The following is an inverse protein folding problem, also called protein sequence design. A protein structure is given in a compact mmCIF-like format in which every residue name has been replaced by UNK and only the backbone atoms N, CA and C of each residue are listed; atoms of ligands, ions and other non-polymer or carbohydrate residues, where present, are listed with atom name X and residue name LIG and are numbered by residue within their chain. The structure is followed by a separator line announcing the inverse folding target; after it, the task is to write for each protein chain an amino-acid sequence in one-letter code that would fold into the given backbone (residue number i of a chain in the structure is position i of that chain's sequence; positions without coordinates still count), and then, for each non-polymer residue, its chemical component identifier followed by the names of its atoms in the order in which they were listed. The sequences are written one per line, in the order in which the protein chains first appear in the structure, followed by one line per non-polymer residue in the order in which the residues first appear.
data_IF_422396879312
#
_entry.id   IF_422396879312
#
_cell.length_a   1.000
_cell.length_b   1.000
_cell.length_c   1.000
_cell.angle_alpha   90.00
_cell.angle_beta   90.00
_cell.angle_gamma   90.00
#
_symmetry.space_group_name_H-M   'P 1'
#
loop_
_entity.id
_entity.type
_entity.pdbx_description
1 polymer ?
#
# COMPACT_ATOMS: atom_id res chain seq x y z
N UNK A 1 -14.24 -6.59 21.79
CA UNK A 1 -13.18 -6.68 22.82
C UNK A 1 -12.91 -5.49 23.23
N UNK A 2 -12.87 -5.35 24.27
CA UNK A 2 -12.14 -3.76 24.48
C UNK A 2 -10.60 -3.33 24.15
N UNK A 3 -9.60 -4.91 23.97
CA UNK A 3 -8.42 -4.91 23.98
C UNK A 3 -7.93 -4.52 22.35
N UNK A 4 -9.28 -4.62 21.34
CA UNK A 4 -8.91 -4.49 19.82
C UNK A 4 -8.78 -2.72 19.45
N UNK A 5 -9.53 -2.20 20.73
CA UNK A 5 -9.61 -0.62 20.10
C UNK A 5 -8.37 -0.23 20.33
N UNK A 6 -6.93 -1.13 20.94
CA UNK A 6 -5.74 -0.16 21.52
C UNK A 6 -4.87 -0.25 20.34
N UNK A 7 -4.93 -1.18 19.25
CA UNK A 7 -4.26 -1.28 18.34
C UNK A 7 -4.54 -0.53 17.10
N UNK A 8 -3.65 1.09 17.14
CA UNK A 8 -3.57 1.82 16.09
C UNK A 8 -3.16 1.11 14.62
N UNK A 9 -3.03 0.83 13.85
CA UNK A 9 -2.27 0.35 12.31
C UNK A 9 -1.92 1.78 12.37
N UNK A 10 -0.43 2.40 12.23
CA UNK A 10 -0.15 3.29 11.48
C UNK A 10 0.24 2.77 10.14
N UNK A 11 -0.50 3.07 9.18
CA UNK A 11 0.09 2.45 7.52
C UNK A 11 0.73 3.78 7.16
N UNK A 12 2.05 3.92 7.29
CA UNK A 12 3.03 4.64 6.19
C UNK A 12 2.53 4.88 4.83
N UNK A 13 1.84 5.80 4.81
CA UNK A 13 1.74 6.10 3.28
C UNK A 13 2.82 6.87 2.46
N UNK A 14 3.16 5.78 1.43
CA UNK A 14 4.53 5.91 0.80
C UNK A 14 5.60 6.81 1.31
N UNK A 15 6.91 5.88 1.21
CA UNK A 15 8.18 6.08 0.89
C UNK A 15 8.10 8.16 0.76
N UNK A 16 7.63 9.14 -0.06
CA UNK A 16 7.93 9.82 -0.30
C UNK A 16 6.37 10.62 0.01
N UNK A 17 6.61 12.01 0.50
CA UNK A 17 6.03 13.12 -0.10
C UNK A 17 5.16 12.79 -1.14
N UNK A 18 3.88 13.54 -1.63
CA UNK A 18 3.09 13.47 -3.16
C UNK A 18 3.42 15.45 -3.15
N UNK A 19 3.91 15.51 -4.28
CA UNK A 19 4.56 14.61 -5.24
C UNK A 19 5.64 13.57 -4.71
N UNK A 20 6.44 12.85 -5.46
CA UNK A 20 7.72 11.74 -5.10
C UNK A 20 8.69 12.59 -5.54
N UNK A 21 9.27 12.97 -5.09
CA UNK A 21 10.98 13.79 -5.41
C UNK A 21 11.81 13.43 -4.65
N UNK A 22 13.39 13.44 -4.91
CA UNK A 22 14.72 12.47 -4.32
C UNK A 22 14.94 13.67 -2.99
N UNK A 23 14.49 15.00 -2.96
CA UNK A 23 14.71 15.78 -1.84
C UNK A 23 14.20 15.46 -0.77
N UNK A 24 12.72 14.74 -0.84
CA UNK A 24 11.84 14.61 0.24
C UNK A 24 11.54 12.95 0.19
N UNK A 25 11.96 12.46 -0.14
CA UNK A 25 12.33 11.11 -0.09
C UNK A 25 12.69 10.45 1.34
N UNK A 26 11.75 9.31 1.85
CA UNK A 26 11.62 9.09 3.44
C UNK A 26 11.51 9.85 4.27
N UNK A 27 10.90 11.34 3.90
CA UNK A 27 10.77 12.40 5.07
C UNK A 27 9.61 11.47 6.10
N UNK A 28 8.37 11.11 5.36
CA UNK A 28 7.36 10.62 6.25
C UNK A 28 8.04 9.45 7.05
N UNK A 29 8.85 8.62 6.80
CA UNK A 29 8.88 7.81 8.01
C UNK A 29 10.32 8.46 9.03
N UNK A 30 10.91 9.34 8.55
CA UNK A 30 11.85 10.21 9.63
C UNK A 30 10.87 11.11 10.78
N UNK A 31 9.27 11.85 9.80
CA UNK A 31 8.56 12.24 10.89
C UNK A 31 8.12 11.34 11.86
N UNK A 32 7.83 9.74 11.48
CA UNK A 32 7.00 9.07 12.29
C UNK A 32 8.27 8.53 13.22
N UNK A 33 9.50 7.97 12.58
CA UNK A 33 10.25 7.73 13.80
C UNK A 33 10.82 8.99 14.51
N UNK A 34 11.21 10.75 14.19
CA UNK A 34 10.98 11.75 15.32
C UNK A 34 9.63 11.66 16.51
N UNK A 35 8.71 11.23 15.97
CA UNK A 35 6.80 11.01 17.08
C UNK A 35 7.47 9.95 18.04
N UNK A 36 7.60 8.81 17.34
CA UNK A 36 8.25 7.22 18.08
C UNK A 36 9.13 7.98 19.30
N UNK A 37 10.16 8.16 19.02
CA UNK A 37 11.18 8.51 19.59
C UNK A 37 10.85 9.50 20.68
N UNK A 38 10.22 10.90 20.49
CA UNK A 38 9.66 11.83 21.27
C UNK A 38 8.32 11.18 22.22
N UNK A 39 7.67 10.35 21.73
CA UNK A 39 6.35 9.88 23.01
C UNK A 39 6.48 8.42 23.55
N UNK A 40 7.53 8.06 22.88
CA UNK A 40 8.17 6.37 23.33
C UNK A 40 6.88 5.27 22.60
N UNK A 41 6.13 5.80 22.57
CA UNK A 41 4.62 4.70 21.97
C UNK A 41 4.78 4.10 20.77
N UNK A 42 6.47 3.69 20.73
CA UNK A 42 6.27 2.54 19.42
C UNK A 42 6.31 1.22 19.09
N UNK A 43 6.18 0.32 20.73
CA UNK A 43 5.62 -0.76 20.87
C UNK A 43 3.77 -0.55 21.19
N UNK A 44 3.25 0.57 20.79
CA UNK A 44 1.68 1.12 21.00
C UNK A 44 1.27 0.58 19.78
N UNK A 45 2.50 1.00 18.95
CA UNK A 45 1.29 0.82 17.26
C UNK A 45 1.92 -0.09 16.26
N UNK A 46 0.54 -0.78 15.55
CA UNK A 46 2.04 -2.06 14.69
C UNK A 46 2.36 -0.68 12.92
N UNK A 47 3.27 -0.96 13.00
CA UNK A 47 4.04 -0.16 11.90
C UNK A 47 4.43 -0.95 10.83
N UNK A 48 3.98 0.00 10.30
CA UNK A 48 3.87 -0.75 8.48
C UNK A 48 4.38 0.33 7.60
N UNK A 49 5.93 -0.52 6.32
CA UNK A 49 5.87 0.74 5.40
C UNK A 49 6.76 -0.42 4.77
N UNK A 50 7.07 0.06 3.55
CA UNK A 50 6.52 -0.23 1.67
C UNK A 50 8.54 -0.33 1.06
N UNK A 51 8.76 -1.77 0.19
CA UNK A 51 9.65 -1.54 -0.47
C UNK A 51 8.87 -0.51 -1.55
N UNK A 52 9.56 0.16 -2.91
CA UNK A 52 9.03 0.61 -3.77
C UNK A 52 9.98 -0.23 -5.11
N UNK A 53 8.46 -1.15 -5.26
CA UNK A 53 8.80 -1.58 -7.16
C UNK A 53 9.16 -0.75 -8.54
N UNK A 54 9.73 -1.47 -9.21
CA UNK A 54 9.78 -0.68 -10.36
C UNK A 54 9.22 0.17 -10.82
N UNK A 55 10.05 0.98 -11.25
CA UNK A 55 9.47 2.69 -11.59
C UNK A 55 10.95 3.68 -12.40
N UNK A 56 10.69 3.68 -13.73
CA UNK A 56 11.80 4.73 -14.22
C UNK A 56 12.06 6.07 -13.93
N UNK A 57 10.82 6.67 -13.50
CA UNK A 57 11.24 7.92 -12.55
C UNK A 57 11.77 7.68 -11.45
N UNK A 58 12.23 6.88 -10.71
CA UNK A 58 12.56 6.35 -9.28
C UNK A 58 13.79 5.84 -8.92
N UNK A 59 15.02 6.37 -10.63
CA UNK A 59 15.86 5.95 -10.65
C UNK A 59 16.75 6.66 -9.25
N UNK A 60 16.20 7.55 -8.75
CA UNK A 60 17.11 7.96 -7.70
C UNK A 60 17.19 6.87 -5.93
N UNK A 61 16.27 6.09 -6.09
CA UNK A 61 15.87 5.15 -5.14
C UNK A 61 17.04 3.92 -5.56
N UNK A 62 18.12 3.76 -4.73
CA UNK A 62 18.61 2.38 -5.57
C UNK A 62 19.20 2.32 -7.14
N UNK A 63 19.19 2.93 -7.55
CA UNK A 63 19.65 2.79 -9.16
C UNK A 63 18.62 1.88 -9.96
N UNK A 64 17.37 2.71 -9.19
CA UNK A 64 16.40 1.84 -10.35
C UNK A 64 15.41 0.91 -9.06
N UNK A 65 14.64 0.66 -8.44
CA UNK A 65 14.32 0.24 -7.64
C UNK A 65 13.53 -1.05 -8.30
N UNK A 66 14.43 -2.55 -7.57
CA UNK A 66 13.80 -3.93 -8.09
C UNK A 66 13.58 -4.07 -6.75
N UNK A 67 12.93 -5.64 -6.99
CA UNK A 67 12.72 -6.63 -5.46
C UNK A 67 14.05 -7.52 -5.41
N UNK A 68 15.61 -7.27 -5.64
CA UNK A 68 16.42 -8.30 -5.74
C UNK A 68 16.96 -8.33 -4.02
N UNK A 69 17.67 -9.11 -3.69
CA UNK A 69 17.82 -9.49 -2.00
C UNK A 69 18.65 -8.00 -1.54
N UNK A 70 19.53 -7.68 -2.26
CA UNK A 70 20.51 -6.64 -1.91
C UNK A 70 19.45 -5.19 -1.91
N UNK A 71 18.57 -4.68 -2.66
CA UNK A 71 17.78 -4.00 -2.77
C UNK A 71 16.72 -3.98 -2.00
N UNK A 72 16.54 -5.18 -1.55
CA UNK A 72 15.54 -5.51 -0.22
C UNK A 72 16.15 -4.85 1.07
N UNK A 73 17.12 -5.39 1.04
CA UNK A 73 17.80 -5.12 2.75
C UNK A 73 18.27 -3.95 2.64
N UNK A 74 18.77 -3.81 1.42
CA UNK A 74 18.86 -1.55 1.36
C UNK A 74 17.65 -0.81 1.90
N UNK A 75 16.60 -1.35 1.32
CA UNK A 75 15.65 -0.70 1.49
C UNK A 75 15.01 -0.56 3.28
N UNK A 76 15.01 -2.06 3.56
CA UNK A 76 15.01 -1.94 4.66
C UNK A 76 15.32 -1.55 5.75
N UNK A 77 16.89 -1.50 5.33
CA UNK A 77 17.81 -0.91 6.40
C UNK A 77 17.74 0.43 6.20
N UNK A 78 17.28 1.13 5.67
CA UNK A 78 16.97 2.34 4.77
C UNK A 78 15.19 3.26 6.17
N UNK A 79 14.71 1.94 6.00
CA UNK A 79 13.58 2.18 7.13
C UNK A 79 13.67 1.94 8.05
N UNK A 80 14.10 2.07 8.42
CA UNK A 80 15.07 1.43 9.93
C UNK A 80 15.50 2.32 10.75
N UNK A 81 16.73 3.05 9.88
CA UNK A 81 17.26 4.02 10.30
C UNK A 81 16.12 5.40 10.61
N UNK A 82 15.66 5.40 9.13
CA UNK A 82 14.44 6.86 9.18
C UNK A 82 13.36 6.79 10.39
N UNK A 83 13.05 5.25 10.46
CA UNK A 83 11.69 4.98 11.61
C UNK A 83 12.54 5.11 12.90
N UNK A 84 13.71 5.05 13.15
CA UNK A 84 14.82 5.10 15.05
C UNK A 84 14.10 4.02 15.48
N UNK A 85 13.62 2.64 14.40
CA UNK A 85 13.39 1.45 15.39
C UNK A 85 14.10 0.40 15.11
N UNK A 86 14.43 -0.89 15.55
CA UNK A 86 15.59 -1.90 15.11
C UNK A 86 13.73 -2.73 14.21
N UNK A 87 12.86 -2.77 14.32
CA UNK A 87 12.03 -4.11 13.80
C UNK A 87 10.55 -2.80 13.44
N UNK A 88 10.01 -3.56 12.32
CA UNK A 88 9.06 -3.27 11.43
C UNK A 88 8.28 -4.32 11.55
N UNK A 89 6.96 -4.43 12.17
CA UNK A 89 5.72 -4.85 12.18
C UNK A 89 5.37 -5.81 10.79
N UNK A 90 4.91 -4.73 10.14
CA UNK A 90 5.00 -5.20 8.37
C UNK A 90 5.54 -4.72 7.58
N UNK A 91 5.99 -5.23 6.85
CA UNK A 91 6.88 -4.54 5.72
C UNK A 91 6.12 -4.88 4.49
N UNK A 92 5.74 -4.27 3.36
CA UNK A 92 5.34 -4.56 2.07
C UNK A 92 5.79 -4.49 0.80
N UNK A 93 5.34 -5.27 -0.14
CA UNK A 93 5.57 -4.92 -1.63
C UNK A 93 5.04 -3.73 -1.91
N UNK A 94 5.56 -2.98 -2.66
CA UNK A 94 4.41 -1.37 -3.08
C UNK A 94 3.94 -2.00 -4.52
N UNK A 95 4.37 -2.42 -4.90
CA UNK A 95 3.67 -2.53 -6.55
C UNK A 95 4.60 -3.71 -6.98
N UNK A 96 3.74 -4.63 -8.29
CA UNK A 96 4.70 -5.79 -8.50
C UNK A 96 5.99 -5.35 -9.10
N UNK A 97 7.16 -6.17 -9.14
CA UNK A 97 8.57 -6.55 -10.32
C UNK A 97 8.05 -6.79 -11.46
N UNK A 98 7.15 -6.59 -11.91
CA UNK A 98 6.37 -7.72 -13.06
C UNK A 98 5.87 -6.24 -13.80
N UNK A 99 4.94 -6.40 -15.37
CA UNK A 99 4.26 -5.74 -15.88
C UNK A 99 3.27 -6.07 -15.58
N UNK A 100 2.46 -5.80 -14.80
CA UNK A 100 1.14 -6.07 -14.66
C UNK A 100 0.02 -4.41 -14.33
N UNK A 101 -1.49 -5.29 -14.32
CA UNK A 101 -2.01 -4.04 -13.89
C UNK A 101 -2.59 -2.94 -12.59
N UNK A 102 -2.16 -2.56 -12.25
CA UNK A 102 -1.83 -1.58 -10.69
C UNK A 102 -2.53 -0.48 -10.75
N UNK A 103 -2.40 0.37 -9.77
CA UNK A 103 -3.02 1.78 -9.70
C UNK A 103 -4.08 2.20 -10.40
N UNK A 104 -4.76 1.08 -10.95
CA UNK A 104 -5.96 1.58 -11.96
C UNK A 104 -6.42 1.62 -12.76
N UNK A 105 -5.04 0.68 -13.49
CA UNK A 105 -4.85 0.12 -14.64
C UNK A 105 -5.71 -0.71 -15.14
N UNK A 106 -6.55 -0.81 -15.86
CA UNK A 106 -7.52 -1.59 -16.88
C UNK A 106 -7.39 -2.04 -17.63
N UNK A 107 -7.42 -3.64 -18.22
CA UNK A 107 -7.25 -4.15 -19.21
C UNK A 107 -5.76 -4.96 -19.29
N UNK A 108 -5.52 -5.81 -19.04
CA UNK A 108 -4.23 -6.79 -19.05
C UNK A 108 -3.60 -6.84 -20.29
N UNK A 109 -1.96 -6.09 -20.62
CA UNK A 109 -1.57 -6.98 -22.12
C UNK A 109 -0.23 -7.13 -21.47
N UNK A 110 0.01 -8.66 -22.31
CA UNK A 110 1.40 -8.90 -21.53
C UNK A 110 2.74 -7.76 -22.34
N UNK A 111 3.24 -8.01 -21.62
CA UNK A 111 4.86 -7.90 -22.02
C UNK A 111 6.04 -7.99 -21.74
N UNK A 112 7.27 -8.96 -22.41
CA UNK A 112 8.47 -9.17 -21.73
C UNK A 112 9.04 -8.03 -21.27
N UNK A 113 9.45 -7.81 -20.08
CA UNK A 113 10.56 -6.92 -19.18
C UNK A 113 11.13 -7.84 -18.00
N UNK A 114 12.59 -6.97 -18.22
CA UNK A 114 13.51 -7.43 -16.40
C UNK A 114 12.20 -7.73 -15.31
N UNK A 115 12.37 -8.72 -14.84
CA UNK A 115 11.46 -9.05 -13.58
C UNK A 115 12.47 -9.77 -12.69
N UNK A 116 11.94 -9.73 -11.20
CA UNK A 116 12.92 -10.24 -10.43
C UNK A 116 11.70 -11.09 -10.12
N UNK A 117 12.44 -12.53 -10.03
CA UNK A 117 11.45 -14.05 -9.85
C UNK A 117 10.64 -13.25 -8.10
N UNK A 118 9.30 -13.75 -8.71
CA UNK A 118 8.66 -13.84 -6.60
C UNK A 118 9.02 -14.68 -6.27
N UNK A 119 9.92 -15.73 -6.36
CA UNK A 119 10.27 -16.78 -5.38
C UNK A 119 11.90 -16.07 -4.93
N UNK A 120 12.94 -15.63 -5.55
CA UNK A 120 14.07 -15.21 -5.17
C UNK A 120 13.46 -13.74 -3.75
N UNK A 121 12.19 -13.20 -4.90
CA UNK A 121 12.15 -11.93 -3.76
C UNK A 121 10.95 -12.51 -2.79
N UNK A 122 10.75 -13.88 -2.30
CA UNK A 122 10.39 -14.35 -1.27
C UNK A 122 11.11 -14.92 -0.26
N UNK A 123 12.24 -15.32 -1.02
CA UNK A 123 13.45 -15.79 -0.54
C UNK A 123 14.17 -14.61 0.45
N UNK A 124 14.15 -13.75 -0.34
CA UNK A 124 15.46 -12.05 0.18
C UNK A 124 14.40 -11.84 1.44
N UNK A 125 12.79 -11.92 1.80
CA UNK A 125 12.06 -11.68 2.76
C UNK A 125 11.95 -12.26 3.81
N UNK A 126 12.32 -14.02 3.77
CA UNK A 126 12.93 -14.83 4.31
C UNK A 126 14.05 -13.89 5.41
N UNK A 127 15.14 -14.03 4.49
CA UNK A 127 16.47 -13.72 5.30
C UNK A 127 16.13 -12.26 6.19
N UNK A 128 15.65 -10.92 5.35
CA UNK A 128 15.01 -10.32 6.06
C UNK A 128 14.18 -10.49 7.80
N UNK A 129 12.98 -11.32 7.80
CA UNK A 129 12.24 -11.84 8.59
C UNK A 129 13.01 -12.34 9.76
N UNK A 130 13.70 -13.60 9.40
CA UNK A 130 14.39 -14.44 9.96
C UNK A 130 15.45 -13.77 11.05
N UNK A 131 16.10 -12.44 9.84
CA UNK A 131 16.85 -11.46 10.94
C UNK A 131 16.41 -10.56 12.23
N UNK A 132 15.05 -10.64 12.53
CA UNK A 132 14.36 -9.57 13.09
C UNK A 132 13.81 -8.70 13.06
N UNK A 133 14.41 -7.69 11.63
CA UNK A 133 14.27 -6.46 11.01
C UNK A 133 12.61 -6.60 10.43
N UNK A 134 12.22 -7.61 10.64
CA UNK A 134 10.53 -7.52 10.28
C UNK A 134 9.60 -8.65 10.40
N UNK A 135 8.61 -8.58 10.97
CA UNK A 135 7.51 -9.90 11.86
C UNK A 135 6.86 -10.23 10.51
N UNK A 136 6.18 -9.66 10.06
CA UNK A 136 5.26 -9.80 8.92
C UNK A 136 5.68 -9.27 7.42
N UNK A 137 5.07 -9.93 6.37
CA UNK A 137 5.23 -9.20 5.05
C UNK A 137 4.02 -9.40 4.74
N UNK A 138 3.64 -8.44 3.68
CA UNK A 138 2.33 -7.94 2.97
C UNK A 138 2.78 -7.05 1.62
N UNK A 139 1.38 -7.40 0.82
CA UNK A 139 1.30 -7.21 -0.76
C UNK A 139 0.74 -5.94 -1.12
N UNK A 140 1.04 -4.79 -1.76
CA UNK A 140 0.36 -4.01 -2.19
C UNK A 140 0.00 -3.56 -3.86
N UNK A 141 -0.91 -3.27 -4.37
CA UNK A 141 -1.39 -3.53 -5.57
C UNK A 141 -0.94 -4.75 -6.25
N UNK A 142 -1.18 -5.73 -5.61
CA UNK A 142 -1.33 -7.13 -6.34
C UNK A 142 -2.20 -7.94 -6.75
N UNK A 143 -1.84 -8.60 -7.94
CA UNK A 143 -3.15 -8.86 -8.77
C UNK A 143 -3.03 -10.33 -8.08
N UNK A 144 -4.55 -11.09 -8.33
CA UNK A 144 -4.80 -12.43 -7.48
C UNK A 144 -4.21 -13.26 -8.13
N UNK A 145 -3.52 -13.57 -9.35
CA UNK A 145 -2.42 -14.12 -10.11
C UNK A 145 -1.11 -14.32 -8.98
N UNK A 146 -0.68 -12.78 -8.51
CA UNK A 146 0.61 -12.68 -7.86
C UNK A 146 0.73 -13.10 -6.53
N UNK A 147 -0.61 -12.93 -5.96
CA UNK A 147 -0.97 -12.78 -4.76
C UNK A 147 -0.45 -14.63 -4.55
N UNK A 148 -1.54 -15.36 -5.39
CA UNK A 148 -1.82 -16.55 -5.26
C UNK A 148 -0.10 -17.53 -5.61
N UNK A 149 0.43 -17.14 -6.35
CA UNK A 149 1.76 -17.50 -6.52
C UNK A 149 3.27 -17.12 -5.06
N UNK A 150 2.51 -16.09 -4.38
CA UNK A 150 3.42 -15.75 -3.02
C UNK A 150 3.27 -16.99 -2.39
N UNK A 151 1.91 -17.24 -2.05
CA UNK A 151 1.47 -18.18 -1.52
C UNK A 151 1.44 -19.28 -1.39
N UNK A 152 1.41 -19.82 -2.56
CA UNK A 152 1.97 -21.67 -3.75
C UNK A 152 3.21 -21.48 -2.89
N UNK A 153 4.29 -20.25 -3.26
CA UNK A 153 5.36 -20.72 -3.15
C UNK A 153 6.21 -20.44 -1.35
N UNK A 154 5.22 -20.00 -1.21
CA UNK A 154 5.84 -20.33 0.68
C UNK A 154 5.03 -21.26 1.15
N UNK A 155 4.17 -21.92 0.83
CA UNK A 155 3.74 -23.23 1.35
C UNK A 155 4.52 -24.24 0.52
N UNK A 156 4.86 -24.54 -0.52
CA UNK A 156 5.56 -25.36 -1.54
C UNK A 156 6.70 -25.56 -1.11
N UNK A 157 7.55 -24.06 -0.40
CA UNK A 157 9.16 -23.91 -0.03
C UNK A 157 9.51 -24.02 1.23
N UNK A 158 7.92 -23.45 2.06
CA UNK A 158 8.52 -23.29 3.71
C UNK A 158 8.64 -22.05 4.20
N UNK A 159 8.39 -20.83 2.77
CA UNK A 159 8.74 -19.71 2.90
C UNK A 159 7.56 -18.54 3.77
N UNK A 160 8.18 -17.20 3.92
CA UNK A 160 7.38 -16.85 5.23
C UNK A 160 6.25 -16.28 4.39
N UNK A 161 4.87 -16.52 4.68
CA UNK A 161 3.46 -17.04 3.75
C UNK A 161 3.15 -15.07 4.04
N UNK A 162 2.37 -14.38 3.02
CA UNK A 162 1.78 -12.90 3.06
C UNK A 162 0.70 -12.89 4.18
N UNK A 163 0.83 -11.90 4.96
CA UNK A 163 -0.15 -11.66 6.16
C UNK A 163 -1.51 -11.01 5.26
N UNK A 164 -1.26 -9.74 4.38
CA UNK A 164 -2.22 -8.91 4.08
C UNK A 164 -1.82 -8.38 2.99
N UNK A 165 -3.00 -7.87 2.05
CA UNK A 165 -2.76 -6.87 0.79
C UNK A 165 -3.53 -5.74 0.96
N UNK A 166 -2.84 -4.75 0.54
CA UNK A 166 -3.27 -3.42 0.03
C UNK A 166 -3.52 -3.00 -1.11
N UNK A 167 -4.93 -2.97 -1.56
CA UNK A 167 -5.49 -2.47 -2.71
C UNK A 167 -6.53 -1.49 -2.35
N UNK A 168 -6.68 -0.77 -3.42
CA UNK A 168 -7.90 0.10 -3.74
C UNK A 168 -9.44 -0.56 -3.65
N UNK A 169 -10.10 -0.13 -2.56
CA UNK A 169 -11.10 -0.65 -2.39
C UNK A 169 -12.46 0.59 -1.74
N UNK A 170 -13.56 1.07 -2.48
CA UNK A 170 -14.63 1.58 -1.44
C UNK A 170 -15.72 1.16 -2.57
N UNK A 171 -16.49 2.34 -2.48
CA UNK A 171 -18.06 2.07 -3.00
C UNK A 171 -17.89 2.16 -4.45
N UNK A 172 -17.14 3.60 -4.72
CA UNK A 172 -16.53 3.83 -5.78
C UNK A 172 -15.63 2.95 -6.54
N UNK A 173 -14.88 1.70 -5.85
CA UNK A 173 -14.48 1.18 -6.55
C UNK A 173 -14.22 -0.28 -5.81
N UNK A 174 -15.12 -0.91 -6.42
CA UNK A 174 -15.24 -2.45 -6.26
C UNK A 174 -14.43 -3.48 -6.90
N UNK A 175 -13.21 -2.98 -7.73
CA UNK A 175 -12.51 -3.50 -8.11
C UNK A 175 -12.15 -5.12 -7.78
N UNK A 176 -11.40 -4.98 -6.58
CA UNK A 176 -11.29 -5.65 -5.64
C UNK A 176 -11.97 -7.30 -5.38
N UNK A 177 -13.28 -6.73 -5.27
CA UNK A 177 -14.10 -7.98 -5.12
C UNK A 177 -14.09 -9.12 -6.49
N UNK A 178 -13.80 -8.40 -7.42
CA UNK A 178 -13.82 -9.57 -8.86
C UNK A 178 -12.16 -10.45 -8.58
N UNK A 179 -12.59 -11.17 -8.02
CA UNK A 179 -11.62 -12.65 -7.62
C UNK A 179 -10.72 -12.04 -6.22
N UNK A 180 -10.07 -11.20 -5.98
CA UNK A 180 -8.90 -10.74 -5.05
C UNK A 180 -9.81 -11.39 -3.72
N UNK A 181 -11.12 -10.86 -3.66
CA UNK A 181 -12.54 -11.11 -2.35
C UNK A 181 -12.17 -12.63 -2.07
N UNK A 182 -12.10 -13.08 -3.01
CA UNK A 182 -12.48 -14.85 -2.35
C UNK A 182 -10.93 -15.40 -2.46
N UNK A 183 -9.76 -14.59 -3.23
CA UNK A 183 -8.27 -15.16 -2.77
C UNK A 183 -8.24 -14.53 -1.24
N UNK A 184 -8.31 -13.33 -0.94
CA UNK A 184 -8.55 -13.08 0.61
C UNK A 184 -8.89 -13.98 1.58
N UNK A 185 -10.36 -14.26 1.41
CA UNK A 185 -11.22 -14.72 2.06
C UNK A 185 -10.51 -16.32 2.20
N UNK A 186 -10.56 -17.45 0.72
CA UNK A 186 -10.24 -18.34 1.18
C UNK A 186 -8.55 -19.02 1.98
N UNK A 187 -7.67 -17.80 1.73
CA UNK A 187 -6.68 -17.78 1.74
C UNK A 187 -5.66 -17.13 3.49
N UNK A 188 -7.19 -16.62 3.60
CA UNK A 188 -6.94 -15.30 5.15
C UNK A 188 -5.67 -14.54 4.77
N UNK A 189 -5.72 -13.87 3.58
CA UNK A 189 -4.94 -12.40 3.19
C UNK A 189 -5.65 -11.29 3.87
N UNK A 190 -5.42 -10.68 4.67
CA UNK A 190 -6.10 -9.40 5.13
C UNK A 190 -5.79 -8.34 4.33
N UNK A 191 -7.07 -7.80 4.16
CA UNK A 191 -7.24 -6.47 2.80
C UNK A 191 -6.82 -5.20 3.57
N UNK A 192 -6.05 -4.61 3.74
CA UNK A 192 -5.50 -3.29 3.84
C UNK A 192 -5.86 -1.98 2.82
N UNK A 193 -7.70 -2.20 3.06
CA UNK A 193 -8.20 -0.92 1.84
C UNK A 193 -7.81 0.63 2.13
N UNK A 194 -6.85 0.77 0.61
CA UNK A 194 -6.85 2.40 0.76
C UNK A 194 -8.09 2.88 -0.08
N UNK A 195 -7.83 4.58 -0.18
CA UNK A 195 -9.01 5.44 -0.65
C UNK A 195 -10.16 4.96 -0.07
N UNK A 196 -10.90 4.79 0.89
CA UNK A 196 -11.93 4.14 1.30
C UNK A 196 -13.17 5.34 1.02
N UNK A 197 -12.78 6.33 0.89
CA UNK A 197 -13.57 7.26 0.72
C UNK A 197 -13.46 8.28 -0.68
N UNK A 198 -13.16 7.16 -1.63
CA UNK A 198 -12.78 7.93 -2.91
C UNK A 198 -12.01 9.09 -3.24
N UNK A 199 -11.05 9.45 -2.59
CA UNK A 199 -9.81 10.73 -2.49
C UNK A 199 -11.00 12.34 -1.95
N UNK A 200 -11.91 11.33 -0.81
CA UNK A 200 -12.84 12.70 -0.28
C UNK A 200 -14.20 13.00 -1.04
N UNK A 201 -14.36 12.01 -2.27
CA UNK A 201 -15.81 12.48 -2.92
C UNK A 201 -17.11 11.99 -1.91
N UNK A 202 -16.64 10.62 -1.36
CA UNK A 202 -17.54 10.10 -0.47
C UNK A 202 -18.07 10.94 0.99
N UNK A 203 -16.76 12.09 1.16
CA UNK A 203 -17.33 13.19 2.53
C UNK A 203 -18.35 14.29 2.08
N UNK A 204 -18.56 14.55 1.04
CA UNK A 204 -20.18 14.85 0.41
C UNK A 204 -18.88 16.61 0.03
N UNK A 205 -17.99 16.73 0.87
CA UNK A 205 -17.36 18.14 0.47
C UNK A 205 -16.84 18.38 -1.19
N UNK A 206 -17.18 17.97 -1.65
CA UNK A 206 -17.25 18.13 -3.39
C UNK A 206 -18.67 18.94 -3.72
N UNK A 207 -19.45 18.07 -3.31
CA UNK A 207 -21.13 18.50 -3.66
C UNK A 207 -20.54 19.74 -4.23
N UNK A 208 -22.12 20.01 -5.38
CA UNK A 208 -22.60 21.20 -5.96
C UNK A 208 -20.96 21.77 -6.58
N UNK A 209 -19.67 21.23 -7.03
CA UNK A 209 -18.67 21.55 -7.30
C UNK A 209 -18.01 22.63 -6.79
N UNK A 210 -18.13 22.39 -5.10
CA UNK A 210 -16.95 22.63 -4.43
C UNK A 210 -16.14 22.40 -4.45
N UNK A 211 -15.00 23.18 -4.03
CA UNK A 211 -13.53 23.33 -4.48
C UNK A 211 -12.78 23.53 -2.79
N UNK A 212 -12.94 22.92 -2.15
CA UNK A 212 -12.81 23.61 -0.56
C UNK A 212 -10.82 23.95 -0.61
N UNK A 213 -10.50 25.08 -0.35
CA UNK A 213 -9.29 24.91 -0.38
C UNK A 213 -8.06 24.04 0.61
N UNK A 214 -7.04 23.69 0.58
CA UNK A 214 -6.57 22.45 0.73
C UNK A 214 -7.37 21.00 0.96
N UNK A 215 -7.88 21.11 0.15
CA UNK A 215 -8.70 19.65 -0.09
C UNK A 215 -7.65 19.01 -0.88
N UNK A 216 -7.80 17.78 -1.02
CA UNK A 216 -6.95 16.60 -1.57
C UNK A 216 -6.85 16.99 -3.62
N UNK A 217 -8.09 16.96 -4.37
CA UNK A 217 -8.03 17.28 -5.39
C UNK A 217 -7.98 18.58 -5.71
N UNK A 218 -8.37 19.75 -5.11
CA UNK A 218 -7.60 20.86 -5.25
C UNK A 218 -6.11 21.11 -5.37
N UNK A 219 -5.40 20.80 -4.33
CA UNK A 219 -4.11 20.53 -4.16
C UNK A 219 -3.03 19.35 -5.28
N UNK A 220 -4.04 18.92 -5.90
CA UNK A 220 -3.35 17.41 -6.41
C UNK A 220 -3.77 17.61 -7.26
N UNK A 221 -3.59 18.02 -8.53
CA UNK A 221 -4.34 18.08 -9.95
C UNK A 221 -3.77 16.44 -10.74
N UNK A 222 -2.87 15.82 -10.01
CA UNK A 222 -2.55 14.89 -10.97
C UNK A 222 -3.70 13.24 -10.34
N UNK A 223 -4.40 13.32 -9.12
CA UNK A 223 -5.48 12.84 -8.64
C UNK A 223 -6.38 12.59 -9.81
N UNK A 224 -6.95 11.97 -11.02
CA UNK A 224 -7.59 12.15 -12.03
C UNK A 224 -8.37 10.68 -12.09
N UNK A 225 -8.00 9.56 -10.93
CA UNK A 225 -8.94 8.71 -11.27
C UNK A 225 -10.70 8.73 -10.51
N UNK A 226 -10.78 9.68 -10.17
CA UNK A 226 -12.59 9.63 -10.20
C UNK A 226 -12.95 11.51 -10.49
N UNK A 227 -12.40 11.21 -11.51
CA UNK A 227 -13.14 12.87 -12.30
C UNK A 227 -13.99 12.20 -13.29
N UNK A 228 -14.18 11.20 -13.58
CA UNK A 228 -15.08 10.83 -14.59
C UNK A 228 -16.39 10.85 -14.14
N UNK A 229 -17.73 11.88 -15.04
CA UNK A 229 -18.93 11.88 -14.82
C UNK A 229 -19.41 10.83 -13.91
N UNK A 230 -19.51 9.70 -14.16
CA UNK A 230 -20.28 8.24 -13.89
C UNK A 230 -20.02 8.05 -12.15
N UNK A 231 -18.58 8.40 -12.41
CA UNK A 231 -18.10 8.80 -10.41
C UNK A 231 -18.79 9.46 -9.69
N UNK A 232 -19.10 10.72 -10.14
CA UNK A 232 -19.71 12.04 -9.39
C UNK A 232 -20.96 11.54 -9.54
N UNK A 233 -21.61 10.61 -10.27
CA UNK A 233 -23.26 10.82 -10.19
C UNK A 233 -23.33 9.76 -9.07
N UNK A 234 -22.51 8.38 -8.98
CA UNK A 234 -22.06 7.35 -8.32
C UNK A 234 -22.43 7.79 -6.95
N UNK A 235 -21.05 8.57 -6.44
CA UNK A 235 -20.77 9.54 -5.51
C UNK A 235 -22.10 10.21 -4.32
N UNK A 236 -22.83 10.94 -5.77
CA UNK A 236 -24.05 11.46 -5.36
C UNK A 236 -25.22 10.89 -4.46
N UNK A 237 -25.29 10.14 -5.29
CA UNK A 237 -26.48 8.70 -4.91
C UNK A 237 -25.98 7.92 -3.22
N UNK A 238 -24.91 7.89 -3.27
CA UNK A 238 -24.21 7.14 -2.49
C UNK A 238 -24.61 8.45 -0.48
N UNK A 239 -24.12 9.44 -1.38
CA UNK A 239 -24.47 10.71 -0.19
C UNK A 239 -26.15 11.32 0.29
N UNK A 240 -26.77 10.92 -1.05
CA UNK A 240 -28.19 11.08 -0.87
C UNK A 240 -28.77 10.03 0.30
N UNK A 241 -27.83 8.85 -0.13
CA UNK A 241 -28.51 7.72 0.75
C UNK A 241 -28.51 7.86 2.15
N UNK A 242 -26.92 8.20 2.14
CA UNK A 242 -26.89 8.40 3.50
C UNK A 242 -27.55 9.86 4.14
N UNK A 243 -27.91 10.86 3.45
CA UNK A 243 -28.51 12.14 4.06
C UNK A 243 -30.06 11.31 4.36
N UNK A 244 -30.45 10.40 3.44
CA UNK A 244 -31.89 9.89 3.73
C UNK A 244 -31.99 8.81 5.00
N UNK A 245 -30.89 8.33 5.46
CA UNK A 245 -30.95 7.12 6.82
C UNK A 245 -29.90 8.30 7.90
N UNK A 246 -29.77 9.44 7.61
CA UNK A 246 -29.27 10.00 9.13
C UNK A 246 -27.88 9.67 9.17
N UNK A 247 -26.69 9.61 8.37
CA UNK A 247 -25.92 8.70 8.62
C UNK A 247 -24.42 9.35 8.01
#
# INVERSE_FOLDING_TARGET
HPTLRRQRQMCIRDRYPVPPRAETQGRTEEYIGTWFKKTGLRDSYVLATKAAGPNPEFHYLRGGPRFTKEQLVEAVNGSLRRLQTDCIDLYQLHWPDRYTNFFGQRGYFHREQPETPIEETLRALEDIVQSGKVRAIGLSNETPWGTMKFLELADREGLPRVDSIQNPYSLLNRTYEIAMAEVSHREDVGLLAYSPLGMGLLTGKYRNGAKPEGSRMVVFERFTRYEGAETWEAAERYLQLADDHGI
#
